data_IF_274523024562
#
_entry.id   IF_274523024562
#
_cell.length_a   1.000
_cell.length_b   1.000
_cell.length_c   1.000
_cell.angle_alpha   90.00
_cell.angle_beta   90.00
_cell.angle_gamma   90.00
#
_symmetry.space_group_name_H-M   'P 1'
#
loop_
_entity.id
_entity.type
_entity.pdbx_description
1 polymer ?
#
# COMPACT_ATOMS: atom_id res chain seq x y z
N UNK A 1 12.81 -2.96 6.96
CA UNK A 1 11.42 -3.13 7.29
C UNK A 1 11.34 -4.42 7.97
N UNK A 2 11.08 -4.99 9.33
CA UNK A 2 10.58 -6.27 9.72
C UNK A 2 9.53 -7.06 8.81
N UNK A 3 9.64 -7.90 8.54
CA UNK A 3 8.78 -8.86 8.14
C UNK A 3 6.84 -8.73 9.45
N UNK A 4 6.12 -8.66 8.90
CA UNK A 4 4.82 -8.44 9.68
C UNK A 4 4.77 -6.61 10.09
N UNK A 5 5.55 -6.14 9.89
CA UNK A 5 4.95 -4.32 9.72
C UNK A 5 4.20 -4.49 9.46
N UNK A 6 3.25 -2.72 9.67
CA UNK A 6 2.09 -2.64 8.92
C UNK A 6 2.66 -1.26 8.66
N UNK A 7 2.28 -0.87 7.22
CA UNK A 7 2.13 0.64 6.60
C UNK A 7 0.93 0.98 6.32
N UNK A 8 0.92 2.69 7.00
CA UNK A 8 -0.36 3.26 6.11
C UNK A 8 0.76 4.06 5.17
N UNK A 9 0.15 4.13 4.10
CA UNK A 9 0.69 5.16 3.36
C UNK A 9 -0.84 6.23 2.95
N UNK A 10 0.03 7.09 2.57
CA UNK A 10 -0.85 8.48 2.27
C UNK A 10 -0.49 8.78 1.07
N UNK A 11 -1.16 8.87 -0.21
CA UNK A 11 -0.75 10.10 -1.00
C UNK A 11 -1.99 10.37 -2.16
N UNK A 12 -1.80 11.26 -2.31
CA UNK A 12 -2.49 11.92 -3.44
C UNK A 12 -3.00 11.98 -4.92
N UNK A 13 -1.57 10.98 -5.24
CA UNK A 13 -1.46 10.58 -6.84
C UNK A 13 -2.47 9.54 -7.27
N UNK A 14 -3.33 9.39 -7.96
CA UNK A 14 -3.61 7.85 -8.25
C UNK A 14 -2.97 6.81 -9.21
N UNK A 15 -1.91 7.27 -9.47
CA UNK A 15 -0.97 6.16 -9.98
C UNK A 15 -0.55 4.86 -8.39
N UNK A 16 -0.77 5.60 -6.98
CA UNK A 16 -0.42 4.91 -6.00
C UNK A 16 -1.50 3.93 -5.91
N UNK A 17 -3.10 3.77 -6.52
CA UNK A 17 -3.29 2.54 -6.71
C UNK A 17 -3.21 1.55 -7.36
N UNK A 18 -2.11 1.87 -8.44
CA UNK A 18 -1.84 0.81 -9.39
C UNK A 18 -0.32 0.10 -8.80
N UNK A 19 1.08 1.18 -8.59
CA UNK A 19 1.97 1.02 -8.16
C UNK A 19 2.03 0.48 -6.87
N UNK A 20 1.46 0.70 -5.90
CA UNK A 20 1.44 0.18 -4.73
C UNK A 20 1.16 -1.39 -4.43
N UNK A 21 0.03 -1.65 -5.33
CA UNK A 21 -0.01 -3.18 -5.11
C UNK A 21 0.61 -3.92 -6.26
N UNK A 22 1.19 -3.05 -7.00
CA UNK A 22 2.72 -3.75 -8.02
C UNK A 22 3.83 -4.14 -7.43
N UNK A 23 3.94 -3.12 -6.66
CA UNK A 23 5.39 -3.17 -5.56
C UNK A 23 4.80 -4.31 -4.60
N UNK A 24 3.74 -4.02 -3.92
CA UNK A 24 3.70 -5.23 -3.11
C UNK A 24 3.87 -7.00 -3.80
N UNK A 25 3.27 -6.98 -4.95
CA UNK A 25 2.80 -8.37 -5.58
C UNK A 25 4.85 -8.68 -5.73
N UNK A 26 5.31 -7.82 -6.48
CA UNK A 26 6.73 -8.36 -7.06
C UNK A 26 7.62 -8.80 -5.67
N UNK A 27 7.41 -7.50 -3.72
CA UNK A 27 8.07 -7.91 -3.12
C UNK A 27 7.48 -8.96 -1.85
N UNK A 28 5.92 -9.60 -2.28
CA UNK A 28 5.40 -10.40 -1.28
C UNK A 28 4.59 -9.99 0.05
N UNK A 29 4.70 -8.57 -0.21
CA UNK A 29 3.82 -7.68 0.90
C UNK A 29 2.11 -7.81 0.20
N UNK A 30 1.49 -7.48 1.73
CA UNK A 30 0.07 -7.43 1.20
C UNK A 30 -1.06 -6.75 1.47
N UNK A 31 -1.38 -5.81 0.74
CA UNK A 31 -2.43 -4.94 1.27
C UNK A 31 -3.53 -5.29 1.59
N UNK A 32 -3.34 -4.67 2.84
CA UNK A 32 -4.82 -5.13 3.62
C UNK A 32 -5.80 -4.07 3.99
N UNK A 33 -6.17 -2.75 3.23
CA UNK A 33 -6.87 -1.49 3.17
C UNK A 33 -6.49 -0.98 1.88
N UNK A 34 -7.53 -0.51 1.42
CA UNK A 34 -7.25 0.39 0.63
C UNK A 34 -8.82 1.57 0.71
N UNK A 35 -8.21 2.67 0.88
CA UNK A 35 -9.42 3.61 0.98
C UNK A 35 -8.94 4.76 -0.17
N UNK A 36 -9.93 5.43 -0.98
CA UNK A 36 -9.66 6.48 -1.87
C UNK A 36 -10.73 7.83 -1.78
N UNK A 37 -10.93 8.84 -1.25
CA UNK A 37 -11.83 9.52 -1.43
C UNK A 37 -11.61 11.08 -1.94
N UNK A 38 -11.90 11.39 -2.90
CA UNK A 38 -11.53 12.81 -4.16
C UNK A 38 -9.92 12.45 -4.31
N UNK A 39 -9.12 12.67 -3.49
CA UNK A 39 -8.30 12.91 -4.04
C UNK A 39 -7.15 12.70 -2.89
N UNK A 40 -7.23 12.05 -1.64
CA UNK A 40 -7.00 11.52 -0.58
C UNK A 40 -7.10 9.67 -1.16
N UNK A 41 -5.74 9.16 -1.09
CA UNK A 41 -5.73 7.49 -1.59
C UNK A 41 -5.12 7.09 0.18
N UNK A 42 -5.59 6.32 0.71
CA UNK A 42 -5.05 5.71 2.27
C UNK A 42 -4.86 4.17 1.89
N UNK A 43 -3.83 3.69 2.02
CA UNK A 43 -3.31 2.07 1.76
C UNK A 43 -2.47 1.54 3.32
N UNK A 44 -3.50 0.41 3.57
CA UNK A 44 -2.24 -0.52 4.62
C UNK A 44 -1.84 -1.35 3.70
N UNK A 45 -1.17 -1.42 4.33
CA UNK A 45 -0.12 -2.87 3.89
C UNK A 45 1.01 -3.51 4.63
N UNK A 46 0.86 -4.62 4.87
CA UNK A 46 1.64 -5.80 5.73
C UNK A 46 3.00 -6.00 4.78
N UNK A 47 4.62 -5.83 5.69
CA UNK A 47 5.29 -5.92 4.93
C UNK A 47 5.69 -7.60 4.99
N UNK A 48 5.79 -7.94 4.29
CA UNK A 48 6.55 -9.52 4.48
C UNK A 48 8.12 -9.65 3.67
N UNK A 49 8.65 -10.24 4.85
CA UNK A 49 10.22 -10.71 4.27
C UNK A 49 10.62 -11.78 2.91
#
# INVERSE_FOLDING_TARGET
MTPGTILKVLATDPGSLEDIPAWCRVHGHTVLETRHEHHDIQLVIRVSG
#
